data_IF_411953115585
#
_entry.id   IF_411953115585
#
_cell.length_a   1.000
_cell.length_b   1.000
_cell.length_c   1.000
_cell.angle_alpha   90.00
_cell.angle_beta   90.00
_cell.angle_gamma   90.00
#
_symmetry.space_group_name_H-M   'P 1'
#
loop_
_entity.id
_entity.type
_entity.pdbx_description
1 polymer ?
#
# COMPACT_ATOMS: atom_id res chain seq x y z
N UNK A 1 -23.88 -15.21 23.93
CA UNK A 1 -22.62 -15.66 24.48
C UNK A 1 -21.62 -14.49 23.50
N UNK A 2 -20.73 -13.54 24.08
CA UNK A 2 -19.84 -13.15 23.36
C UNK A 2 -19.34 -13.50 22.23
N UNK A 3 -19.27 -12.89 20.95
CA UNK A 3 -18.48 -12.86 19.88
C UNK A 3 -16.97 -13.27 20.10
N UNK A 4 -16.50 -13.71 20.40
CA UNK A 4 -14.82 -13.75 20.02
C UNK A 4 -14.33 -13.34 18.57
N UNK A 5 -13.97 -11.96 18.33
CA UNK A 5 -13.22 -11.16 17.65
C UNK A 5 -12.08 -11.81 17.42
N UNK A 6 -11.95 -12.29 16.20
CA UNK A 6 -10.28 -13.08 16.02
C UNK A 6 -10.00 -11.78 15.37
N UNK A 7 -9.00 -11.40 16.30
CA UNK A 7 -7.93 -10.42 15.72
C UNK A 7 -7.42 -10.81 14.17
N UNK A 8 -7.59 -10.41 13.71
CA UNK A 8 -7.24 -10.79 12.12
C UNK A 8 -5.93 -10.09 11.96
N UNK A 9 -4.99 -11.33 11.92
CA UNK A 9 -3.14 -10.91 11.57
C UNK A 9 -3.15 -10.00 10.33
N UNK A 10 -2.13 -8.83 10.87
CA UNK A 10 -1.92 -7.75 9.99
C UNK A 10 -1.30 -8.67 8.87
N UNK A 11 -1.59 -7.96 7.50
CA UNK A 11 -1.08 -8.84 6.43
C UNK A 11 -2.06 -8.41 5.28
N UNK A 12 -1.84 -8.76 3.94
CA UNK A 12 -2.05 -8.89 2.55
C UNK A 12 -4.01 -8.51 2.80
N UNK A 13 -4.63 -9.56 3.02
CA UNK A 13 -5.84 -9.63 3.20
C UNK A 13 -6.76 -8.89 3.89
N UNK A 14 -5.95 -8.10 5.58
CA UNK A 14 -6.70 -7.29 6.30
C UNK A 14 -6.14 -5.83 5.49
N UNK A 15 -5.05 -5.67 4.79
CA UNK A 15 -4.66 -4.62 4.51
C UNK A 15 -5.51 -4.22 3.56
N UNK A 16 -6.04 -5.00 2.48
CA UNK A 16 -6.96 -5.02 0.88
C UNK A 16 -8.32 -4.38 1.55
N UNK A 17 -8.47 -5.14 2.87
CA UNK A 17 -9.98 -4.82 3.15
C UNK A 17 -9.82 -3.90 3.64
N UNK A 18 -9.26 -2.88 4.68
CA UNK A 18 -9.21 -1.69 5.59
C UNK A 18 -8.88 -0.71 4.74
N UNK A 19 -8.33 -0.81 3.45
CA UNK A 19 -7.77 0.22 2.38
C UNK A 19 -9.11 0.74 1.85
N UNK A 20 -10.59 0.49 1.94
CA UNK A 20 -11.57 0.94 1.17
C UNK A 20 -12.00 1.66 2.29
N UNK A 21 -11.89 1.78 3.69
CA UNK A 21 -12.42 2.54 4.25
C UNK A 21 -11.79 4.12 4.71
N UNK A 22 -9.98 4.31 4.63
CA UNK A 22 -9.04 5.22 4.94
C UNK A 22 -8.57 5.43 4.02
N UNK A 23 -8.25 6.97 4.14
CA UNK A 23 -7.67 7.77 3.13
C UNK A 23 -6.29 7.35 2.49
N UNK A 24 -6.15 7.68 1.33
CA UNK A 24 -4.85 7.06 0.63
C UNK A 24 -3.49 7.47 1.22
N UNK A 25 -3.53 8.50 2.31
CA UNK A 25 -2.15 8.67 2.33
C UNK A 25 -2.11 8.20 4.09
N UNK A 26 -3.41 7.93 4.80
CA UNK A 26 -2.97 6.81 5.53
C UNK A 26 -2.97 5.41 5.12
N UNK A 27 -3.15 4.84 4.17
CA UNK A 27 -3.09 3.23 3.51
C UNK A 27 -1.65 3.45 3.26
N UNK A 28 -0.89 4.64 2.55
CA UNK A 28 0.08 4.86 2.17
C UNK A 28 0.71 4.52 3.22
N UNK A 29 0.88 5.22 4.28
CA UNK A 29 1.87 5.06 6.03
C UNK A 29 1.98 3.68 6.62
N UNK A 30 0.47 3.04 6.50
CA UNK A 30 0.05 1.90 7.22
C UNK A 30 0.64 0.37 6.17
N UNK A 31 0.78 0.51 4.71
CA UNK A 31 1.51 -0.27 3.52
C UNK A 31 2.84 -0.21 3.86
N UNK A 32 3.14 1.21 3.91
CA UNK A 32 5.13 1.32 4.77
C UNK A 32 5.38 0.40 5.66
N UNK A 33 4.19 0.49 6.88
CA UNK A 33 4.55 -0.12 8.48
C UNK A 33 4.28 -1.51 8.31
N UNK A 34 4.09 -2.03 7.32
CA UNK A 34 3.48 -3.23 6.83
C UNK A 34 4.50 -3.87 6.41
N UNK A 35 5.18 -3.46 5.44
CA UNK A 35 6.48 -3.31 4.43
C UNK A 35 7.73 -3.94 5.23
N UNK A 36 7.85 -2.85 6.24
CA UNK A 36 9.43 -2.36 7.08
C UNK A 36 9.25 -4.10 8.29
N UNK A 37 8.20 -3.74 8.45
CA UNK A 37 7.54 -4.94 9.97
C UNK A 37 7.44 -6.66 8.93
N UNK A 38 7.84 -6.45 7.75
CA UNK A 38 7.78 -7.40 7.02
C UNK A 38 6.54 -8.77 7.03
N UNK A 39 5.29 -8.04 6.71
CA UNK A 39 3.65 -8.65 7.73
C UNK A 39 3.14 -8.81 6.09
N UNK A 40 4.07 -7.74 4.97
CA UNK A 40 3.61 -8.46 4.06
C UNK A 40 5.33 -8.76 3.00
N UNK A 41 4.87 -9.30 2.07
CA UNK A 41 6.29 -10.28 1.68
C UNK A 41 5.89 -11.01 0.61
N UNK A 42 7.06 -11.08 0.01
CA UNK A 42 7.50 -12.10 -1.42
C UNK A 42 6.74 -11.25 -2.55
N UNK A 43 7.12 -11.29 -3.80
CA UNK A 43 6.73 -11.24 -5.01
C UNK A 43 5.25 -10.82 -4.95
N UNK A 44 4.53 -11.67 -5.32
CA UNK A 44 3.44 -12.14 -5.33
C UNK A 44 2.58 -10.86 -4.17
N UNK A 45 2.44 -11.05 -3.32
CA UNK A 45 2.04 -10.44 -2.08
C UNK A 45 2.35 -8.30 -1.98
N UNK A 46 3.42 -8.70 -2.59
CA UNK A 46 4.00 -7.17 -2.57
C UNK A 46 3.26 -5.96 -4.01
N UNK A 47 3.31 -7.00 -5.25
CA UNK A 47 2.90 -6.67 -6.12
C UNK A 47 1.29 -6.50 -6.17
N UNK A 48 0.29 -7.29 -5.67
CA UNK A 48 -0.51 -6.75 -5.30
C UNK A 48 -1.65 -5.57 -4.67
N UNK A 49 -0.42 -5.67 -3.47
CA UNK A 49 -0.80 -4.79 -2.32
C UNK A 49 -0.38 -3.23 -2.95
N UNK A 50 1.18 -3.23 -3.88
CA UNK A 50 1.36 -1.96 -4.34
C UNK A 50 0.31 -1.47 -5.74
N UNK A 51 0.04 -2.50 -6.33
CA UNK A 51 -0.83 -2.19 -7.38
C UNK A 51 -2.04 -1.04 -7.19
N UNK A 52 -2.80 -1.95 -6.22
CA UNK A 52 -3.95 -1.59 -5.55
C UNK A 52 -4.18 -0.14 -4.64
N UNK A 53 -2.81 -0.29 -4.34
CA UNK A 53 -2.38 1.16 -3.31
C UNK A 53 -2.22 2.31 -4.85
N UNK A 54 -1.73 2.43 -5.20
CA UNK A 54 -1.12 3.25 -7.25
C UNK A 54 -2.68 3.31 -7.66
N UNK A 55 -3.35 2.44 -7.74
CA UNK A 55 -4.34 2.51 -8.32
C UNK A 55 -5.73 3.52 -7.67
N UNK A 56 -5.61 3.52 -6.29
CA UNK A 56 -6.05 4.41 -5.23
C UNK A 56 -5.58 5.62 -5.21
N UNK A 57 -3.94 5.82 -5.47
CA UNK A 57 -3.35 6.49 -5.56
C UNK A 57 -3.89 7.74 -6.62
N UNK A 58 -4.48 7.21 -7.91
CA UNK A 58 -4.68 7.92 -9.24
C UNK A 58 -6.02 8.22 -9.36
N UNK A 59 -6.60 7.15 -8.47
CA UNK A 59 -8.17 7.43 -8.69
C UNK A 59 -8.16 8.49 -7.61
N UNK A 60 -7.95 8.80 -6.01
CA UNK A 60 -7.92 10.35 -5.37
C UNK A 60 -7.30 11.04 -6.03
N UNK A 61 -6.64 11.28 -6.81
CA UNK A 61 -5.74 12.50 -7.90
C UNK A 61 -6.78 13.51 -8.34
N UNK A 62 -7.07 14.46 -8.22
CA UNK A 62 -8.42 15.18 -8.33
C UNK A 62 -7.48 16.44 -8.77
N UNK A 63 -6.41 16.76 -9.70
CA UNK A 63 -6.00 17.62 -10.40
C UNK A 63 -5.70 16.84 -11.48
N UNK A 64 -5.61 18.19 -12.89
CA UNK A 64 -5.82 17.74 -14.00
C UNK A 64 -4.54 18.10 -14.15
N UNK A 65 -3.41 17.86 -13.93
CA UNK A 65 -1.86 17.70 -14.11
C UNK A 65 -1.14 16.49 -14.24
N UNK A 66 -0.63 15.89 -15.60
CA UNK A 66 0.16 14.91 -15.64
C UNK A 66 0.86 14.78 -14.78
N UNK A 67 2.04 15.75 -14.99
CA UNK A 67 2.88 15.74 -14.32
C UNK A 67 3.06 15.93 -12.89
N UNK A 68 2.26 16.66 -12.01
CA UNK A 68 2.03 16.20 -10.70
C UNK A 68 1.31 14.86 -10.05
N UNK A 69 0.71 14.23 -11.14
CA UNK A 69 0.36 13.21 -10.82
C UNK A 69 1.65 11.47 -10.81
N UNK A 70 2.29 11.82 -11.41
CA UNK A 70 3.86 11.35 -11.96
C UNK A 70 4.53 11.41 -10.81
N UNK A 71 4.62 12.87 -10.65
CA UNK A 71 5.45 13.27 -9.26
C UNK A 71 4.68 12.56 -7.82
N UNK A 72 3.45 12.49 -7.78
CA UNK A 72 3.02 11.49 -6.67
C UNK A 72 3.29 10.26 -6.56
N UNK A 73 3.01 9.59 -7.97
CA UNK A 73 3.32 8.27 -8.01
C UNK A 73 4.71 7.91 -7.48
N UNK A 74 5.12 8.87 -8.06
CA UNK A 74 7.16 8.59 -8.14
C UNK A 74 7.28 8.85 -6.62
N UNK A 75 6.92 9.91 -5.78
CA UNK A 75 7.12 10.31 -4.25
C UNK A 75 6.63 8.64 -3.14
N UNK A 76 5.84 8.25 -3.70
CA UNK A 76 5.08 6.98 -3.24
C UNK A 76 5.84 6.23 -3.24
N UNK A 77 6.11 5.95 -4.81
CA UNK A 77 6.73 4.39 -4.68
C UNK A 77 8.21 4.51 -4.37
N UNK A 78 9.15 5.79 -4.44
CA UNK A 78 10.52 5.46 -3.42
C UNK A 78 10.13 5.42 -1.99
N UNK A 79 9.05 6.07 -1.37
CA UNK A 79 9.28 5.52 -0.04
C UNK A 79 8.63 4.34 0.56
N UNK A 80 7.78 3.81 -0.77
CA UNK A 80 7.32 2.03 -0.77
C UNK A 80 9.05 0.88 -0.65
N UNK A 81 9.57 1.82 -1.50
CA UNK A 81 11.08 0.83 -1.88
C UNK A 81 11.62 1.05 -0.95
N UNK A 82 11.93 2.24 -0.55
CA UNK A 82 13.00 2.86 0.85
C UNK A 82 12.75 1.76 2.14
N UNK A 83 11.22 1.60 1.97
CA UNK A 83 10.45 0.54 3.54
C UNK A 83 11.07 -0.61 3.10
N UNK A 84 11.17 -1.16 1.99
CA UNK A 84 12.07 -2.82 2.14
C UNK A 84 12.79 -2.85 0.80
N UNK A 85 13.65 -2.78 0.85
CA UNK A 85 14.63 -2.36 -0.37
C UNK A 85 15.12 -3.64 -1.48
N UNK A 86 14.47 -5.00 -0.16
CA UNK A 86 15.18 -6.06 -1.23
C UNK A 86 13.62 -6.73 -1.93
N UNK A 87 12.57 -6.13 -1.59
CA UNK A 87 11.28 -6.25 -2.26
C UNK A 87 11.21 -5.84 -3.51
N UNK A 88 11.93 -6.36 -4.99
CA UNK A 88 12.37 -5.54 -5.97
C UNK A 88 10.63 -5.24 -6.66
N UNK A 89 9.55 -6.29 -6.34
CA UNK A 89 8.16 -6.30 -6.71
C UNK A 89 7.66 -4.65 -6.90
N UNK A 90 8.07 -4.42 -5.24
CA UNK A 90 7.30 -2.88 -5.11
C UNK A 90 7.85 -1.76 -6.07
N UNK A 91 9.45 -2.00 -6.62
CA UNK A 91 9.64 -0.58 -7.04
C UNK A 91 9.87 -1.02 -8.56
N UNK A 92 8.97 -2.57 -9.02
CA UNK A 92 9.00 -2.79 -10.34
C UNK A 92 7.44 -2.50 -11.22
N UNK A 93 6.51 -2.58 -9.74
CA UNK A 93 5.09 -2.40 -9.96
C UNK A 93 4.65 -0.30 -9.81
#
# INVERSE_FOLDING_TARGET
MPSTTVAVAPGLSSFLKDMKNHAVDANIERFISLLKRRQIRNSRPCAIATATLLRNVVTEFREKDVVKLLDRIRRVGQRLTAAQPREMAVGNI
#
